data_IF_521063473348
#
_entry.id   IF_521063473348
#
_cell.length_a   1.000
_cell.length_b   1.000
_cell.length_c   1.000
_cell.angle_alpha   90.00
_cell.angle_beta   90.00
_cell.angle_gamma   90.00
#
_symmetry.space_group_name_H-M   'P 1'
#
loop_
_entity.id
_entity.type
_entity.pdbx_description
1 polymer ?
#
# COMPACT_ATOMS: atom_id res chain seq x y z
N UNK A 1 -29.06 13.64 30.92
CA UNK A 1 -28.73 13.07 30.35
C UNK A 1 -27.27 13.50 28.99
N UNK A 2 -26.70 13.53 29.28
CA UNK A 2 -25.35 13.99 28.46
C UNK A 2 -25.57 13.18 27.02
N UNK A 3 -25.60 13.85 25.66
CA UNK A 3 -25.82 13.03 24.39
C UNK A 3 -24.02 12.51 24.59
N UNK A 4 -23.84 11.60 24.28
CA UNK A 4 -22.61 11.00 24.14
C UNK A 4 -21.92 11.49 22.66
N UNK A 5 -21.33 12.54 22.29
CA UNK A 5 -20.66 12.58 20.73
C UNK A 5 -20.65 11.58 19.99
N UNK A 6 -20.66 11.59 18.62
CA UNK A 6 -20.09 11.13 17.55
C UNK A 6 -18.65 11.24 17.93
N UNK A 7 -17.72 9.76 18.33
CA UNK A 7 -16.33 9.55 17.90
C UNK A 7 -15.44 9.50 16.72
N UNK A 8 -16.09 10.28 16.17
CA UNK A 8 -15.74 10.42 14.93
C UNK A 8 -16.63 10.34 13.97
N UNK A 9 -15.85 10.10 12.85
CA UNK A 9 -17.62 9.43 11.19
C UNK A 9 -16.82 8.02 11.31
N UNK A 10 -17.49 7.68 10.45
CA UNK A 10 -18.01 6.18 10.08
C UNK A 10 -18.23 4.85 11.05
N UNK A 11 -17.36 3.85 11.47
CA UNK A 11 -18.02 2.99 12.36
C UNK A 11 -17.77 3.69 13.46
N UNK A 12 -18.62 3.41 15.14
CA UNK A 12 -17.89 3.50 16.35
C UNK A 12 -16.94 2.17 17.05
N UNK A 13 -16.30 2.74 17.49
CA UNK A 13 -14.87 2.43 18.26
C UNK A 13 -15.45 2.41 20.04
N UNK A 14 -14.98 1.41 20.86
CA UNK A 14 -15.14 1.89 21.89
C UNK A 14 -14.46 2.94 22.70
N UNK A 15 -14.89 3.29 24.29
CA UNK A 15 -14.55 5.25 24.56
C UNK A 15 -13.15 4.95 24.63
N UNK A 16 -13.06 3.77 25.75
CA UNK A 16 -11.09 3.30 25.94
C UNK A 16 -10.59 3.63 24.85
N UNK A 17 -10.71 2.72 23.70
CA UNK A 17 -10.06 2.26 22.68
C UNK A 17 -9.77 3.73 22.38
N UNK A 18 -10.69 4.40 22.01
CA UNK A 18 -10.93 6.11 21.40
C UNK A 18 -9.73 6.40 22.30
N UNK A 19 -10.08 7.09 23.66
CA UNK A 19 -8.85 7.98 24.26
C UNK A 19 -7.67 7.41 24.25
N UNK A 20 -7.30 5.66 24.29
CA UNK A 20 -5.62 5.10 24.16
C UNK A 20 -5.00 5.75 22.54
N UNK A 21 -6.03 5.67 21.37
CA UNK A 21 -5.73 6.09 20.47
C UNK A 21 -5.22 7.08 19.79
N UNK A 22 -5.75 8.21 20.73
CA UNK A 22 -5.73 9.45 20.92
C UNK A 22 -4.16 9.72 21.25
N UNK A 23 -3.81 9.26 22.68
CA UNK A 23 -2.36 9.12 23.34
C UNK A 23 -1.73 8.69 22.72
N UNK A 24 -1.73 7.86 21.91
CA UNK A 24 -0.92 7.02 21.18
C UNK A 24 -0.39 7.90 20.21
N UNK A 25 -1.59 8.42 19.25
CA UNK A 25 -1.41 9.42 18.01
C UNK A 25 -0.23 11.01 18.16
N UNK A 26 -0.26 10.93 19.69
CA UNK A 26 0.33 12.06 20.50
C UNK A 26 1.92 11.74 20.83
N UNK A 27 1.88 10.36 21.34
CA UNK A 27 3.13 10.18 21.19
C UNK A 27 3.81 10.08 19.79
N UNK A 28 3.56 9.44 19.16
CA UNK A 28 3.67 9.54 17.78
C UNK A 28 4.27 10.56 17.35
N UNK A 29 3.39 12.18 17.53
CA UNK A 29 3.61 13.34 16.71
C UNK A 29 4.68 13.75 18.00
N UNK A 30 4.64 13.53 19.13
CA UNK A 30 6.44 13.44 19.69
C UNK A 30 7.68 13.05 19.20
N UNK A 31 7.58 11.94 18.26
CA UNK A 31 8.90 11.59 17.91
C UNK A 31 9.34 10.64 18.74
N UNK A 32 9.26 9.11 18.19
CA UNK A 32 10.05 8.44 18.64
C UNK A 32 11.00 7.72 18.01
N UNK A 33 12.28 8.31 18.35
CA UNK A 33 13.71 8.07 17.87
C UNK A 33 14.07 7.04 17.98
N UNK A 34 14.12 5.88 19.14
CA UNK A 34 14.46 4.19 19.13
C UNK A 34 13.17 3.36 18.14
N UNK A 35 14.24 2.81 17.32
CA UNK A 35 13.79 1.98 16.65
C UNK A 35 12.67 0.71 17.37
N UNK A 36 13.64 -0.13 18.01
CA UNK A 36 12.74 -1.22 19.40
C UNK A 36 11.71 -0.45 20.06
N UNK A 37 11.56 0.69 20.53
CA UNK A 37 10.69 1.33 21.05
C UNK A 37 9.42 1.36 20.31
N UNK A 38 9.44 2.24 19.16
CA UNK A 38 8.51 1.97 18.12
C UNK A 38 7.99 0.80 17.50
N UNK A 39 8.73 -0.39 17.96
CA UNK A 39 8.23 -1.87 17.68
C UNK A 39 7.75 -2.46 18.45
N UNK A 40 7.85 -1.64 19.59
CA UNK A 40 6.56 -2.34 20.99
C UNK A 40 5.90 -1.17 20.95
N UNK A 41 6.12 -0.58 20.27
CA UNK A 41 4.45 0.39 20.01
C UNK A 41 3.22 0.05 19.61
N UNK A 42 3.67 -0.28 18.09
CA UNK A 42 3.08 -0.71 16.66
C UNK A 42 2.62 -1.91 17.33
N UNK A 43 3.74 -3.29 18.19
CA UNK A 43 2.91 -4.47 17.99
C UNK A 43 1.79 -3.99 19.40
N UNK A 44 2.00 -3.63 20.58
CA UNK A 44 0.99 -2.98 21.83
C UNK A 44 -0.57 -2.47 21.01
N UNK A 45 -0.06 -1.80 20.19
CA UNK A 45 -1.31 -1.31 19.71
C UNK A 45 -2.35 -1.86 18.90
N UNK A 46 -1.65 -2.85 18.01
CA UNK A 46 -2.26 -3.38 17.12
C UNK A 46 -2.87 -5.02 17.59
N UNK A 47 -1.81 -5.36 18.97
CA UNK A 47 -2.80 -6.43 19.76
C UNK A 47 -4.03 -6.05 20.11
N UNK A 48 -4.21 -4.83 20.53
CA UNK A 48 -5.30 -3.99 21.34
C UNK A 48 -6.61 -4.13 20.03
N UNK A 49 -6.18 -3.98 18.72
CA UNK A 49 -7.12 -4.59 17.83
C UNK A 49 -8.08 -5.56 17.22
N UNK A 50 -6.78 -6.45 17.55
CA UNK A 50 -7.79 -8.09 17.76
C UNK A 50 -9.24 -8.15 17.98
N UNK A 51 -9.92 -8.42 16.84
CA UNK A 51 -11.51 -8.73 17.42
C UNK A 51 -12.19 -7.45 16.74
N UNK A 52 -11.59 -6.46 16.48
CA UNK A 52 -12.19 -4.85 16.29
C UNK A 52 -11.67 -4.58 15.04
N UNK A 53 -10.77 -5.05 14.15
CA UNK A 53 -10.01 -4.71 12.91
C UNK A 53 -11.05 -3.73 12.27
N UNK A 54 -12.33 -4.04 11.62
CA UNK A 54 -13.14 -4.21 11.09
C UNK A 54 -14.14 -2.48 11.59
N UNK A 55 -14.26 -2.61 12.68
CA UNK A 55 -15.16 -0.94 13.62
C UNK A 55 -13.79 -0.20 13.16
N UNK A 56 -12.32 -0.70 13.52
CA UNK A 56 -11.43 0.36 13.81
C UNK A 56 -10.97 0.70 12.70
N UNK A 57 -11.06 0.36 11.27
CA UNK A 57 -10.93 0.71 9.95
C UNK A 57 -11.67 1.52 9.24
N UNK A 58 -12.92 1.50 9.88
CA UNK A 58 -13.95 1.98 9.11
C UNK A 58 -14.02 3.53 10.20
N UNK A 59 -13.43 3.64 11.50
CA UNK A 59 -13.51 4.82 11.78
C UNK A 59 -12.86 6.13 11.21
N UNK A 60 -12.95 7.01 11.67
CA UNK A 60 -11.91 8.21 11.15
C UNK A 60 -10.64 8.55 11.79
N UNK A 61 -10.55 8.03 12.93
CA UNK A 61 -9.32 7.95 13.90
C UNK A 61 -8.74 6.60 13.61
N UNK A 62 -9.42 6.12 13.90
CA UNK A 62 -8.97 4.06 14.09
C UNK A 62 -8.28 3.82 12.46
N UNK A 63 -8.64 4.41 11.15
CA UNK A 63 -7.96 4.17 10.01
C UNK A 63 -7.07 4.79 10.03
N UNK A 64 -6.49 6.14 10.72
CA UNK A 64 -5.53 6.83 10.35
C UNK A 64 -4.69 6.21 11.49
N UNK A 65 -4.34 6.39 12.40
CA UNK A 65 -4.07 5.25 13.40
C UNK A 65 -3.32 4.20 12.03
N UNK A 66 -3.79 3.13 11.94
CA UNK A 66 -3.96 1.72 11.41
C UNK A 66 -2.74 2.27 9.95
N UNK A 67 -3.08 2.72 9.36
CA UNK A 67 -1.98 3.53 7.93
C UNK A 67 -1.01 3.79 8.46
N UNK A 68 -0.90 4.75 9.98
CA UNK A 68 0.44 4.68 10.52
C UNK A 68 1.10 3.37 10.55
N UNK A 69 0.52 2.25 10.88
CA UNK A 69 1.21 1.17 11.77
C UNK A 69 1.46 0.05 10.87
N UNK A 70 0.35 -0.28 10.36
CA UNK A 70 0.89 -1.14 9.33
C UNK A 70 1.92 -1.39 8.27
N UNK A 71 3.11 0.00 8.10
CA UNK A 71 4.29 -0.55 7.59
C UNK A 71 5.45 -1.27 8.09
N UNK A 72 5.11 -1.08 9.93
CA UNK A 72 5.65 -1.56 11.01
C UNK A 72 5.10 -2.34 11.31
N UNK A 73 4.01 -3.20 10.83
CA UNK A 73 3.58 -4.25 11.80
C UNK A 73 4.51 -6.04 11.97
N UNK A 74 3.91 -6.08 12.56
CA UNK A 74 4.64 -8.10 12.41
C UNK A 74 4.06 -8.65 11.07
N UNK A 75 4.12 -9.60 11.14
CA UNK A 75 4.13 -10.38 9.78
C UNK A 75 2.85 -11.08 10.41
N UNK A 76 2.63 -11.58 11.48
CA UNK A 76 1.16 -11.84 12.32
C UNK A 76 0.13 -10.83 11.91
N UNK A 77 0.16 -9.76 12.46
CA UNK A 77 -0.46 -8.65 12.72
C UNK A 77 -0.80 -8.12 11.20
N UNK A 78 0.19 -7.77 9.94
CA UNK A 78 -0.44 -7.75 8.85
C UNK A 78 -1.38 -9.15 8.05
N UNK A 79 -0.74 -10.24 8.31
CA UNK A 79 -1.62 -11.01 8.10
C UNK A 79 -3.05 -11.26 8.37
N UNK A 80 -3.36 -10.80 9.74
CA UNK A 80 -4.50 -11.09 10.19
C UNK A 80 -5.18 -9.77 9.83
N UNK A 81 -5.09 -8.53 9.54
CA UNK A 81 -5.61 -7.63 8.88
C UNK A 81 -5.90 -8.19 6.95
N UNK A 82 -4.84 -8.75 6.53
CA UNK A 82 -5.13 -9.60 5.48
C UNK A 82 -6.69 -10.42 5.27
N UNK A 83 -6.72 -11.37 6.37
CA UNK A 83 -7.48 -12.11 6.68
C UNK A 83 -8.76 -11.30 6.97
N UNK A 84 -9.16 -10.61 7.88
CA UNK A 84 -10.10 -9.93 8.07
C UNK A 84 -11.05 -8.75 7.49
N UNK A 85 -9.82 -8.04 6.39
CA UNK A 85 -10.76 -7.10 5.35
C UNK A 85 -11.18 -7.95 4.16
N UNK A 86 -10.47 -8.84 3.61
CA UNK A 86 -10.56 -9.79 2.45
C UNK A 86 -12.10 -9.92 2.20
N UNK A 87 -12.91 -11.11 2.99
CA UNK A 87 -13.81 -10.60 2.70
C UNK A 87 -15.32 -9.56 2.14
N UNK A 88 -14.61 -8.39 2.32
CA UNK A 88 -15.47 -7.30 2.54
C UNK A 88 -14.87 -6.11 1.35
N UNK A 89 -13.84 -6.54 0.91
CA UNK A 89 -13.53 -5.64 -0.48
C UNK A 89 -14.02 -4.90 -1.45
N UNK A 90 -15.10 -5.16 -1.94
CA UNK A 90 -16.30 -4.71 -2.39
C UNK A 90 -16.66 -3.53 -2.12
N UNK A 91 -17.22 -3.38 -0.64
CA UNK A 91 -17.66 -2.02 0.36
C UNK A 91 -15.83 -1.86 0.94
N UNK A 92 -14.99 -2.04 0.73
CA UNK A 92 -13.44 -1.66 1.25
C UNK A 92 -12.66 -0.55 0.32
N UNK A 93 -12.94 -0.81 -0.39
CA UNK A 93 -12.10 -0.44 -1.79
C UNK A 93 -12.36 1.01 -2.34
N UNK A 94 -13.96 1.22 -1.77
CA UNK A 94 -14.96 2.39 -2.37
C UNK A 94 -15.11 3.48 -1.03
N UNK A 95 -15.05 2.89 0.32
CA UNK A 95 -15.33 3.53 1.18
C UNK A 95 -14.04 4.81 1.69
N UNK A 96 -14.03 5.87 2.26
CA UNK A 96 -13.56 7.12 2.35
C UNK A 96 -12.64 6.86 3.40
N UNK A 97 -12.63 5.49 4.37
CA UNK A 97 -11.46 5.49 5.48
C UNK A 97 -10.81 4.11 5.15
N UNK A 98 -11.63 3.24 4.74
CA UNK A 98 -10.77 1.48 4.46
C UNK A 98 -9.95 1.84 3.33
N UNK A 99 -10.66 2.43 2.33
CA UNK A 99 -10.17 2.63 0.90
C UNK A 99 -8.60 2.81 1.45
N UNK A 100 -7.79 3.90 2.17
CA UNK A 100 -6.39 3.80 2.43
C UNK A 100 -5.71 2.67 3.50
N UNK A 101 -6.62 2.12 3.97
CA UNK A 101 -5.83 0.69 4.76
C UNK A 101 -5.58 0.05 3.43
N UNK A 102 -7.21 -0.70 2.55
CA UNK A 102 -6.79 -1.47 1.24
C UNK A 102 -5.21 -1.04 0.63
N UNK A 103 -5.06 -0.04 0.42
CA UNK A 103 -3.91 0.33 -0.10
C UNK A 103 -2.89 0.78 0.28
N UNK A 104 -2.79 0.71 2.04
CA UNK A 104 -1.02 0.20 2.68
C UNK A 104 -1.31 -1.09 2.59
N UNK A 105 -1.97 -1.64 3.10
CA UNK A 105 -1.93 -3.25 2.71
C UNK A 105 -1.10 -3.66 1.59
N UNK A 106 -2.10 -3.00 0.48
CA UNK A 106 -0.80 -3.35 -0.87
C UNK A 106 0.26 -3.44 -0.79
N UNK A 107 0.20 -1.56 -0.67
CA UNK A 107 1.91 -1.25 -0.78
C UNK A 107 2.57 -2.13 -0.19
N UNK A 108 2.36 -2.20 1.32
CA UNK A 108 3.10 -3.49 2.28
C UNK A 108 3.60 -4.64 1.85
N UNK A 109 2.86 -5.25 1.73
CA UNK A 109 2.40 -6.53 1.05
C UNK A 109 3.38 -6.64 -0.23
N UNK A 110 3.52 -5.71 -1.20
CA UNK A 110 4.38 -5.79 -2.28
C UNK A 110 5.44 -5.47 -1.90
N UNK A 111 5.97 -4.57 -0.94
CA UNK A 111 7.25 -4.38 -0.91
C UNK A 111 8.07 -5.35 -0.10
N UNK A 112 7.44 -6.21 0.86
CA UNK A 112 7.89 -7.36 1.62
C UNK A 112 7.93 -8.37 0.89
N UNK A 113 6.84 -8.69 -0.23
CA UNK A 113 7.55 -9.73 -1.21
C UNK A 113 8.39 -9.63 -2.07
N UNK A 114 8.88 -8.18 -2.44
CA UNK A 114 9.70 -8.38 -3.74
C UNK A 114 11.15 -7.64 -2.78
N UNK A 115 11.31 -7.43 -1.21
CA UNK A 115 12.14 -6.74 -1.25
C UNK A 115 13.60 -7.42 -1.18
N UNK A 116 13.75 -9.21 -1.39
CA UNK A 116 14.47 -9.99 -1.15
C UNK A 116 14.78 -9.90 -2.59
N UNK A 117 13.97 -9.57 -3.63
CA UNK A 117 14.70 -9.22 -5.48
C UNK A 117 15.43 -8.09 -5.10
N UNK A 118 14.98 -7.03 -4.67
CA UNK A 118 15.99 -6.10 -5.13
C UNK A 118 17.76 -6.01 -4.33
N UNK A 119 17.88 -7.19 -3.06
CA UNK A 119 18.99 -7.43 -2.79
C UNK A 119 19.81 -8.13 -3.98
N UNK A 120 19.14 -9.20 -4.35
CA UNK A 120 20.14 -9.82 -5.42
C UNK A 120 20.84 -8.83 -7.01
N UNK A 121 20.18 -8.16 -6.85
CA UNK A 121 20.81 -7.52 -7.95
C UNK A 121 21.80 -6.31 -7.46
N UNK A 122 22.09 -6.00 -6.47
CA UNK A 122 23.32 -5.84 -5.71
C UNK A 122 24.49 -6.82 -5.60
N UNK A 123 24.30 -7.56 -5.67
CA UNK A 123 25.04 -8.50 -5.40
C UNK A 123 25.77 -8.99 -6.95
N UNK A 124 25.40 -8.59 -8.10
CA UNK A 124 25.36 -9.51 -9.20
C UNK A 124 26.19 -8.48 -10.05
N UNK A 125 27.08 -7.41 -9.56
CA UNK A 125 28.12 -6.86 -9.46
C UNK A 125 29.45 -6.63 -9.31
N UNK A 126 29.75 -7.78 -8.35
CA UNK A 126 30.77 -7.54 -7.26
C UNK A 126 31.57 -9.03 -6.47
N UNK A 127 30.67 -10.19 -6.90
CA UNK A 127 30.78 -11.44 -6.62
C UNK A 127 30.71 -12.58 -7.32
N UNK A 128 31.97 -13.55 -7.20
CA UNK A 128 31.76 -14.72 -8.21
C UNK A 128 30.47 -15.37 -7.44
N UNK A 129 29.66 -16.70 -8.06
CA UNK A 129 28.88 -17.28 -8.28
C UNK A 129 28.65 -18.41 -6.75
N UNK A 130 29.89 -18.79 -6.91
CA UNK A 130 30.39 -19.56 -5.67
C UNK A 130 30.32 -19.77 -4.38
N UNK A 131 30.18 -18.25 -3.87
CA UNK A 131 30.06 -18.01 -1.77
C UNK A 131 28.80 -17.56 -2.05
N UNK A 132 27.38 -17.31 -2.48
CA UNK A 132 26.37 -16.83 -2.24
C UNK A 132 25.79 -17.45 -1.01
N UNK A 133 26.30 -17.22 0.45
CA UNK A 133 25.61 -17.10 1.80
C UNK A 133 24.41 -16.72 0.99
N UNK A 134 23.20 -17.52 1.65
CA UNK A 134 21.78 -16.98 1.49
C UNK A 134 21.70 -16.35 2.41
N UNK A 135 22.05 -14.54 2.10
CA UNK A 135 21.68 -13.74 2.98
C UNK A 135 19.99 -13.71 2.99
N UNK A 136 19.91 -13.76 4.43
CA UNK A 136 18.71 -14.35 3.60
C UNK A 136 17.29 -12.75 4.10
N UNK A 137 16.48 -12.96 3.56
CA UNK A 137 15.41 -12.42 3.11
C UNK A 137 14.87 -11.57 4.98
N UNK A 138 14.43 -10.35 5.14
CA UNK A 138 14.26 -9.82 6.38
C UNK A 138 13.35 -10.73 6.97
N UNK A 139 12.34 -11.32 6.03
CA UNK A 139 11.00 -11.81 6.18
C UNK A 139 11.58 -13.39 6.39
N UNK A 140 10.14 -14.34 6.48
CA UNK A 140 10.57 -15.94 6.25
C UNK A 140 9.87 -16.38 5.07
N UNK A 141 10.21 -17.57 4.19
CA UNK A 141 9.58 -17.59 3.02
C UNK A 141 7.97 -17.57 2.77
N UNK A 142 7.61 -18.16 4.15
CA UNK A 142 6.27 -18.15 3.83
C UNK A 142 5.36 -16.54 4.06
N UNK A 143 5.74 -16.04 4.91
CA UNK A 143 5.50 -14.33 4.90
C UNK A 143 5.51 -13.99 3.48
N UNK A 144 6.63 -13.96 3.03
CA UNK A 144 7.13 -13.23 1.23
C UNK A 144 5.79 -14.09 0.34
N UNK A 145 5.53 -15.14 0.49
CA UNK A 145 4.99 -15.94 -0.23
C UNK A 145 3.09 -15.35 0.05
N UNK A 146 2.93 -15.34 0.93
CA UNK A 146 1.43 -14.52 2.08
C UNK A 146 1.78 -13.21 1.30
N UNK A 147 2.14 -12.75 1.65
CA UNK A 147 2.53 -11.05 0.97
C UNK A 147 2.41 -11.16 -0.70
N UNK A 148 3.20 -11.93 -1.49
CA UNK A 148 2.94 -12.33 -2.68
C UNK A 148 1.30 -12.43 -3.46
N UNK A 149 0.95 -13.43 -2.81
CA UNK A 149 -0.22 -13.78 -2.89
C UNK A 149 -1.51 -12.78 -2.88
N UNK A 150 -1.50 -11.86 -1.73
CA UNK A 150 -2.58 -10.92 -1.13
C UNK A 150 -2.00 -9.56 -2.39
N UNK A 151 -0.87 -9.31 -2.39
CA UNK A 151 -0.97 -8.42 -3.74
C UNK A 151 -1.53 -8.92 -5.34
N UNK A 152 -1.19 -10.24 -5.56
CA UNK A 152 -2.29 -10.52 -6.82
C UNK A 152 -3.29 -10.66 -6.43
N UNK A 153 -3.73 -10.53 -5.19
CA UNK A 153 -5.39 -11.02 -4.70
C UNK A 153 -6.04 -9.26 -5.11
N UNK A 154 -5.66 -8.30 -4.53
CA UNK A 154 -6.06 -6.98 -4.77
C UNK A 154 -6.35 -6.55 -5.74
N UNK A 155 -4.51 -6.92 -6.98
CA UNK A 155 -4.64 -6.30 -7.73
C UNK A 155 -5.63 -6.92 -9.18
N UNK A 156 -6.15 -7.99 -8.80
CA UNK A 156 -6.75 -8.78 -9.44
C UNK A 156 -7.94 -8.19 -9.59
N UNK A 157 -8.60 -8.62 -8.53
CA UNK A 157 -9.78 -7.60 -7.86
C UNK A 157 -9.62 -6.23 -8.43
N UNK A 158 -8.78 -5.71 -8.13
CA UNK A 158 -9.23 -4.22 -9.01
C UNK A 158 -9.56 -4.15 -10.07
N UNK A 159 -8.44 -5.07 -10.80
CA UNK A 159 -8.53 -5.42 -12.71
C UNK A 159 -9.95 -6.30 -12.62
N UNK A 160 -10.54 -7.02 -11.63
CA UNK A 160 -11.88 -7.75 -12.42
C UNK A 160 -13.44 -6.14 -12.28
N UNK A 161 -13.12 -5.54 -11.54
CA UNK A 161 -13.80 -4.51 -11.49
C UNK A 161 -13.23 -3.33 -11.70
N UNK A 162 -12.31 -2.84 -12.50
CA UNK A 162 -11.90 -1.89 -13.71
C UNK A 162 -12.84 -0.93 -13.98
N UNK A 163 -14.15 -1.42 -14.56
CA UNK A 163 -15.37 -0.06 -14.67
C UNK A 163 -16.26 0.35 -13.48
N UNK A 164 -15.91 -0.32 -12.55
CA UNK A 164 -16.41 0.64 -11.66
C UNK A 164 -15.36 1.16 -10.78
N UNK A 165 -14.32 1.06 -10.81
CA UNK A 165 -13.27 1.35 -9.99
C UNK A 165 -12.85 2.73 -10.66
N UNK A 166 -12.69 2.92 -11.72
CA UNK A 166 -11.79 4.10 -12.94
C UNK A 166 -12.91 5.10 -12.32
N UNK A 167 -14.47 4.90 -12.39
CA UNK A 167 -14.91 6.40 -12.14
C UNK A 167 -15.00 6.60 -10.40
N UNK A 168 -15.08 6.06 -9.38
CA UNK A 168 -15.07 6.07 -8.33
C UNK A 168 -13.74 6.91 -7.57
N UNK A 169 -13.67 7.99 -6.82
CA UNK A 169 -13.42 8.89 -6.05
C UNK A 169 -12.31 8.28 -5.05
N UNK A 170 -12.64 7.04 -4.37
CA UNK A 170 -11.55 6.06 -3.50
C UNK A 170 -10.81 4.94 -4.08
N UNK A 171 -11.86 4.01 -4.66
CA UNK A 171 -11.51 3.01 -5.45
C UNK A 171 -10.92 3.18 -6.70
N UNK A 172 -10.66 4.17 -7.45
CA UNK A 172 -9.95 4.74 -8.46
C UNK A 172 -7.71 4.16 -7.73
N UNK A 173 -7.83 5.16 -6.68
CA UNK A 173 -6.99 5.14 -5.99
C UNK A 173 -5.79 3.58 -5.49
N UNK A 174 -6.97 3.02 -5.88
CA UNK A 174 -6.27 0.85 -5.55
C UNK A 174 -6.15 1.26 -6.68
N UNK A 175 -6.59 0.96 -7.66
CA UNK A 175 -6.03 0.75 -9.13
C UNK A 175 -4.67 1.48 -9.48
N UNK A 176 -4.35 2.92 -9.17
CA UNK A 176 -3.26 3.40 -9.04
C UNK A 176 -2.17 2.78 -8.48
N UNK A 177 -2.67 2.34 -6.83
CA UNK A 177 -1.72 1.83 -6.32
C UNK A 177 -1.46 0.00 -6.90
N UNK A 178 -2.24 -0.54 -7.38
CA UNK A 178 -2.07 -1.78 -7.96
C UNK A 178 -1.22 -1.58 -9.09
N UNK A 179 -1.14 -0.42 -9.91
CA UNK A 179 -0.12 -0.12 -11.11
C UNK A 179 1.22 -0.09 -10.40
N UNK A 180 1.72 0.76 -9.55
CA UNK A 180 2.69 0.90 -9.22
C UNK A 180 3.45 0.06 -8.12
N UNK A 181 2.57 -0.64 -7.60
CA UNK A 181 2.68 -2.18 -6.99
C UNK A 181 3.53 -2.97 -8.14
N UNK A 182 2.88 -3.03 -9.04
CA UNK A 182 3.01 -4.53 -10.28
C UNK A 182 3.95 -3.91 -11.41
N UNK A 183 4.14 -2.21 -10.87
CA UNK A 183 5.37 -2.21 -12.25
C UNK A 183 6.85 -1.67 -11.35
N UNK A 184 6.75 -2.11 -10.13
CA UNK A 184 7.91 -1.42 -8.95
C UNK A 184 7.94 0.57 -8.82
N UNK A 185 7.09 0.73 -9.67
CA UNK A 185 7.13 2.52 -9.16
C UNK A 185 6.81 2.60 -7.67
N UNK A 186 8.19 3.37 -6.63
CA UNK A 186 8.20 4.01 -5.57
C UNK A 186 7.84 5.37 -5.43
N UNK A 187 7.38 6.17 -6.56
CA UNK A 187 6.53 7.78 -6.23
C UNK A 187 7.29 8.15 -8.03
N UNK A 188 6.08 8.68 -8.36
CA UNK A 188 6.23 9.46 -10.05
C UNK A 188 6.87 10.93 -9.85
N UNK A 189 7.31 11.73 -11.01
CA UNK A 189 7.91 12.50 -10.93
C UNK A 189 6.67 13.86 -9.98
N UNK A 190 7.43 14.36 -9.55
CA UNK A 190 6.88 15.55 -8.50
C UNK A 190 5.62 14.95 -7.49
N UNK A 191 5.86 13.85 -7.46
CA UNK A 191 4.91 13.17 -6.21
C UNK A 191 6.04 13.32 -4.95
N UNK A 192 5.27 13.87 -3.64
CA UNK A 192 5.90 13.65 -2.55
C UNK A 192 6.02 12.40 -1.91
N UNK A 193 6.82 11.71 -1.12
CA UNK A 193 7.03 10.66 -0.49
C UNK A 193 5.72 11.01 0.81
N UNK A 194 4.93 10.02 1.18
CA UNK A 194 4.10 10.39 2.75
C UNK A 194 5.27 10.06 3.42
N UNK A 195 5.33 11.89 4.41
CA UNK A 195 6.13 11.49 5.41
C UNK A 195 5.02 11.31 6.65
N UNK A 196 5.87 9.70 6.80
CA UNK A 196 5.12 8.91 7.72
C UNK A 196 5.73 9.88 9.30
N UNK A 197 4.45 9.39 10.67
CA UNK A 197 4.50 10.60 11.38
C UNK A 197 5.92 10.23 12.53
N UNK A 198 6.07 8.75 12.37
CA UNK A 198 7.62 8.51 12.38
C UNK A 198 8.26 9.01 11.53
N UNK A 199 9.17 9.77 12.27
CA UNK A 199 10.06 10.61 11.78
C UNK A 199 11.34 9.66 11.71
N UNK A 200 11.33 8.72 10.23
CA UNK A 200 12.25 8.79 9.64
C UNK A 200 12.45 9.10 8.85
N UNK A 201 13.99 9.75 8.52
CA UNK A 201 14.39 10.49 7.34
C UNK A 201 14.06 9.55 6.48
N UNK A 202 12.90 9.72 5.62
CA UNK A 202 12.59 8.94 4.32
C UNK A 202 13.91 9.29 3.33
N UNK A 203 14.82 8.19 3.03
CA UNK A 203 16.37 8.14 2.35
C UNK A 203 15.47 8.54 0.71
N UNK A 204 14.06 8.41 0.72
CA UNK A 204 13.97 8.85 -0.78
C UNK A 204 14.02 10.27 -0.82
N UNK A 205 14.95 10.61 -2.11
CA UNK A 205 14.73 12.35 -2.53
C UNK A 205 13.52 12.48 -3.51
N UNK A 206 12.54 13.93 -2.92
CA UNK A 206 11.14 13.39 -3.85
C UNK A 206 12.31 13.98 -5.53
N UNK A 207 11.07 13.16 -6.49
CA UNK A 207 11.83 13.00 -7.70
C UNK A 207 11.22 14.47 -8.25
N UNK A 208 11.96 14.92 -8.71
CA UNK A 208 11.43 16.36 -9.65
C UNK A 208 10.61 16.46 -10.35
N UNK A 209 9.42 17.20 -10.63
CA UNK A 209 8.52 16.79 -11.78
C UNK A 209 9.00 16.96 -13.12
N UNK A 210 10.44 17.26 -13.66
CA UNK A 210 10.62 17.47 -14.84
C UNK A 210 11.80 16.24 -14.57
N UNK A 211 11.94 15.36 -14.22
CA UNK A 211 12.75 14.04 -14.03
C UNK A 211 12.16 13.34 -15.18
N UNK A 212 13.06 12.57 -17.01
CA UNK A 212 12.14 12.34 -17.72
C UNK A 212 13.20 10.61 -17.57
N UNK A 213 13.89 10.12 -16.59
CA UNK A 213 14.14 9.13 -15.71
C UNK A 213 13.77 8.29 -14.12
N UNK A 214 13.51 7.28 -14.39
CA UNK A 214 12.47 6.78 -13.29
C UNK A 214 13.23 5.64 -12.68
N UNK A 215 13.31 5.35 -11.60
CA UNK A 215 13.89 4.37 -11.11
C UNK A 215 12.72 3.06 -10.85
N UNK A 216 12.88 1.82 -10.78
CA UNK A 216 11.74 1.20 -10.82
C UNK A 216 12.63 0.15 -9.80
N UNK A 217 11.80 -0.74 -8.98
CA UNK A 217 12.06 -1.70 -7.91
C UNK A 217 11.76 -3.13 -9.02
N UNK A 218 12.88 -4.07 -8.34
CA UNK A 218 12.48 -5.53 -9.30
C UNK A 218 11.28 -5.91 -8.58
N UNK A 219 10.35 -6.44 -10.01
CA UNK A 219 9.13 -7.32 -9.44
C UNK A 219 9.05 -8.55 -10.26
N UNK A 220 8.16 -9.42 -10.00
CA UNK A 220 7.99 -10.63 -10.85
C UNK A 220 7.44 -10.46 -12.00
N UNK A 221 7.85 -11.44 -13.26
CA UNK A 221 7.48 -11.31 -14.15
C UNK A 221 6.08 -11.17 -14.48
N UNK A 222 5.39 -11.78 -13.64
CA UNK A 222 3.88 -12.01 -13.51
C UNK A 222 3.02 -11.00 -13.13
N UNK A 223 3.50 -10.16 -12.51
CA UNK A 223 3.27 -8.22 -12.09
C UNK A 223 3.28 -7.97 -13.35
N UNK A 224 3.89 -8.11 -14.19
CA UNK A 224 4.18 -7.00 -15.64
C UNK A 224 3.29 -7.49 -16.24
N UNK A 225 2.85 -8.91 -16.16
CA UNK A 225 1.39 -9.27 -17.44
C UNK A 225 0.66 -8.53 -17.06
N UNK A 226 -0.34 -8.52 -15.88
CA UNK A 226 -1.43 -7.62 -14.72
C UNK A 226 -1.40 -6.74 -15.30
N UNK A 227 0.03 -5.77 -14.92
CA UNK A 227 -0.44 -4.25 -15.84
C UNK A 227 -0.45 -4.26 -17.16
N UNK A 228 0.11 -5.16 -17.96
CA UNK A 228 -0.18 -5.60 -19.58
C UNK A 228 -1.39 -5.67 -20.00
N UNK A 229 -2.79 -6.03 -18.98
CA UNK A 229 -3.75 -6.52 -19.30
C UNK A 229 -4.68 -5.44 -18.64
N UNK A 230 -4.10 -4.65 -17.53
CA UNK A 230 -5.00 -3.07 -17.15
C UNK A 230 -5.23 -1.92 -18.45
N UNK A 231 -3.42 -2.30 -19.37
CA UNK A 231 -3.43 -1.41 -20.65
C UNK A 231 -4.34 -1.84 -21.82
N UNK A 232 -4.14 -3.34 -22.00
CA UNK A 232 -5.15 -3.40 -22.48
C UNK A 232 -6.68 -3.48 -22.37
N UNK A 233 -7.40 -3.80 -21.50
CA UNK A 233 -9.07 -3.37 -21.20
C UNK A 233 -9.31 -1.91 -20.63
N UNK A 234 -8.17 -1.00 -20.44
CA UNK A 234 -8.48 0.39 -20.20
C UNK A 234 -8.36 1.10 -21.66
N UNK A 235 -7.77 0.62 -23.17
CA UNK A 235 -7.07 1.00 -23.81
C UNK A 235 -8.44 0.44 -25.07
N UNK A 236 -9.10 -0.83 -25.09
CA UNK A 236 -10.26 -1.08 -25.43
C UNK A 236 -11.13 -0.31 -25.50
N UNK A 237 -11.64 0.01 -24.13
CA UNK A 237 -12.67 0.61 -23.36
C UNK A 237 -13.21 2.03 -24.42
N UNK A 238 -14.76 1.80 -24.56
CA UNK A 238 -14.93 2.71 -25.49
C UNK A 238 -14.84 4.22 -25.16
N UNK A 239 -14.96 4.05 -23.94
CA UNK A 239 -14.96 5.82 -23.42
C UNK A 239 -13.40 6.48 -23.15
N UNK A 240 -12.42 5.20 -23.65
CA UNK A 240 -10.87 5.50 -23.56
C UNK A 240 -10.40 7.15 -23.59
N UNK A 241 -11.37 7.47 -24.47
CA UNK A 241 -10.29 8.70 -25.01
C UNK A 241 -11.34 10.03 -24.42
N UNK A 242 -11.96 9.22 -23.30
CA UNK A 242 -12.74 10.67 -22.47
C UNK A 242 -12.08 10.33 -20.80
N UNK A 243 -11.30 9.43 -20.93
CA UNK A 243 -10.57 9.53 -19.29
C UNK A 243 -9.36 10.59 -19.19
N UNK A 244 -8.73 11.01 -20.19
CA UNK A 244 -7.92 12.15 -20.53
C UNK A 244 -8.40 13.58 -19.05
N UNK A 245 -9.64 13.68 -19.46
CA UNK A 245 -10.37 14.70 -19.32
C UNK A 245 -10.36 14.92 -17.97
N UNK A 246 -10.73 13.97 -16.74
CA UNK A 246 -11.46 14.15 -15.43
C UNK A 246 -10.16 13.83 -14.60
N UNK A 247 -10.00 14.48 -13.45
CA UNK A 247 -8.70 14.94 -13.08
C UNK A 247 -8.85 13.00 -12.29
N UNK A 248 -9.82 12.77 -12.05
CA UNK A 248 -9.42 10.96 -11.41
C UNK A 248 -9.30 10.06 -12.77
N UNK A 249 -9.54 10.59 -13.54
CA UNK A 249 -8.99 9.38 -14.73
C UNK A 249 -7.85 9.75 -15.15
N UNK A 250 -7.53 10.27 -15.31
CA UNK A 250 -6.22 11.49 -15.89
C UNK A 250 -4.98 11.29 -15.15
N UNK A 251 -5.21 11.50 -14.11
CA UNK A 251 -4.56 10.71 -12.65
C UNK A 251 -3.91 9.24 -12.75
N UNK A 252 -5.21 7.96 -12.92
CA UNK A 252 -4.77 7.27 -13.17
C UNK A 252 -4.07 7.09 -14.38
N UNK A 253 -4.17 7.68 -15.51
CA UNK A 253 -3.95 7.02 -16.72
C UNK A 253 -1.67 7.38 -16.75
N UNK A 254 -1.52 8.58 -16.24
CA UNK A 254 0.15 8.96 -16.08
C UNK A 254 0.25 7.87 -15.23
N UNK A 255 -0.07 7.56 -14.15
CA UNK A 255 0.67 5.92 -13.52
C UNK A 255 0.43 4.98 -15.08
N UNK A 256 -0.77 4.84 -15.93
CA UNK A 256 -0.12 3.38 -16.54
C UNK A 256 0.67 4.00 -17.75
N UNK A 257 0.83 4.79 -18.15
CA UNK A 257 1.79 5.33 -18.86
C UNK A 257 3.62 4.78 -18.33
N UNK A 258 3.44 5.17 -17.10
CA UNK A 258 4.85 4.88 -16.24
C UNK A 258 4.56 3.39 -16.09
N UNK A 259 4.05 2.46 -15.85
CA UNK A 259 3.92 1.56 -15.58
C UNK A 259 3.87 0.84 -17.07
N UNK A 260 3.55 0.94 -17.75
CA UNK A 260 3.42 0.18 -19.24
C UNK A 260 5.26 0.72 -19.68
N UNK A 261 5.99 1.77 -19.56
CA UNK A 261 6.92 2.15 -19.77
C UNK A 261 8.07 0.83 -19.09
N UNK A 262 8.17 0.54 -18.41
CA UNK A 262 8.66 -0.64 -17.55
C UNK A 262 8.39 -1.86 -17.80
N UNK A 263 6.71 -1.96 -18.18
CA UNK A 263 6.71 -3.79 -18.28
C UNK A 263 6.71 -3.58 -19.97
N UNK A 264 6.41 -3.41 -20.89
CA UNK A 264 6.58 -3.40 -22.69
C UNK A 264 7.94 -2.68 -22.95
N UNK A 265 8.65 -3.40 -23.57
CA UNK A 265 9.58 -2.63 -24.19
C UNK A 265 9.32 -2.63 -25.54
N UNK A 266 8.04 -3.12 -26.01
CA UNK A 266 7.64 -2.90 -27.25
C UNK A 266 6.95 -1.61 -27.78
N UNK A 267 7.16 -0.76 -26.78
CA UNK A 267 6.04 0.48 -27.02
C UNK A 267 6.60 1.65 -26.64
#
# INVERSE_FOLDING_TARGET
MQKKGQMGRGTQIPQDLFDYFVKILETIKQGIEDPDERHALVNNVLERTKGEELNIVGNQLGCRLIELLLPYASPEDLERYMDTLSPDLRRLCSDNFTSHIIETMLRVSCERATEHLQILDQLDDEVPKKKRKKDSSKYTDEHITSCHEFTLKICKYALNNLEDFVWDQYANHILRSSLKCLSGIVLLPGEKPKVNMFVEKVGNPSIPPHATEMKYKFVPDEYKEIVKEFANRLSAWPQFKDLPYKNITSALLQVLLYAVKNTDKNL
#
